data_IF_027344483948
#
_entry.id   IF_027344483948
#
_cell.length_a   1.000
_cell.length_b   1.000
_cell.length_c   1.000
_cell.angle_alpha   90.00
_cell.angle_beta   90.00
_cell.angle_gamma   90.00
#
_symmetry.space_group_name_H-M   'P 1'
#
loop_
_entity.id
_entity.type
_entity.pdbx_description
1 polymer ?
#
# COMPACT_ATOMS: atom_id res chain seq x y z
N UNK A 1 -18.40 -20.19 10.56
CA UNK A 1 -18.14 -18.78 10.79
C UNK A 1 -16.95 -19.00 9.75
N UNK A 2 -17.31 -18.42 8.25
CA UNK A 2 -16.40 -18.89 7.41
C UNK A 2 -15.89 -16.93 7.32
N UNK A 3 -14.01 -17.79 7.88
CA UNK A 3 -12.75 -16.40 7.58
C UNK A 3 -12.48 -16.36 6.51
N UNK A 4 -13.55 -15.48 5.92
CA UNK A 4 -13.11 -14.42 4.76
C UNK A 4 -11.76 -14.85 4.40
N UNK A 5 -11.15 -15.61 3.29
CA UNK A 5 -9.47 -15.07 2.77
C UNK A 5 -9.21 -14.12 2.58
N UNK A 6 -9.15 -12.97 3.57
CA UNK A 6 -8.36 -11.61 2.44
C UNK A 6 -7.08 -12.34 1.70
N UNK A 7 -6.84 -11.74 0.85
CA UNK A 7 -5.64 -12.38 -0.21
C UNK A 7 -4.81 -11.86 0.66
N UNK A 8 -3.58 -12.62 0.63
CA UNK A 8 -3.01 -12.72 1.73
C UNK A 8 -1.57 -11.48 1.07
N UNK A 9 -1.60 -11.54 -0.31
CA UNK A 9 -0.92 -10.54 -1.30
C UNK A 9 -1.57 -8.93 -1.54
N UNK A 10 -2.46 -8.49 -0.92
CA UNK A 10 -3.39 -7.59 -0.63
C UNK A 10 -2.25 -6.51 -0.09
N UNK A 11 -1.91 -4.98 -0.38
CA UNK A 11 -0.94 -4.21 0.16
C UNK A 11 -2.16 -2.95 0.18
N UNK A 12 -1.82 -2.25 0.63
CA UNK A 12 -1.99 -1.09 0.96
C UNK A 12 -1.21 0.14 0.81
N UNK A 13 -1.07 1.03 0.06
CA UNK A 13 -0.02 2.03 -0.31
C UNK A 13 -0.25 2.97 0.78
N UNK A 14 0.41 3.96 1.52
CA UNK A 14 -0.12 4.94 2.64
C UNK A 14 1.07 6.28 2.08
N UNK A 15 0.05 7.34 1.84
CA UNK A 15 0.93 8.50 1.12
C UNK A 15 1.88 8.96 2.32
N UNK A 16 3.32 9.41 2.61
CA UNK A 16 3.97 9.94 3.72
C UNK A 16 3.45 10.77 4.23
N UNK A 17 2.87 12.31 3.42
CA UNK A 17 3.00 13.12 3.89
C UNK A 17 1.12 13.67 4.67
N UNK A 18 0.02 12.96 3.76
CA UNK A 18 -1.14 13.20 4.09
C UNK A 18 -1.88 11.94 5.07
N UNK A 19 -0.85 11.05 5.24
CA UNK A 19 -0.93 9.52 5.79
C UNK A 19 -2.33 8.77 5.25
N UNK A 20 -2.56 9.53 4.40
CA UNK A 20 -4.15 8.63 3.33
C UNK A 20 -3.39 7.71 2.55
N UNK A 21 -4.37 6.49 2.59
CA UNK A 21 -4.40 4.96 2.36
C UNK A 21 -5.09 5.09 0.78
N UNK A 22 -4.30 5.57 -0.41
CA UNK A 22 -4.89 5.91 -1.47
C UNK A 22 -5.21 4.88 -2.50
N UNK A 23 -4.20 4.04 -2.70
CA UNK A 23 -3.65 2.97 -3.74
C UNK A 23 -3.60 1.05 -2.68
N UNK A 24 -4.33 0.26 -3.42
CA UNK A 24 -3.72 -1.07 -3.36
C UNK A 24 -3.11 -1.77 -4.20
N UNK A 25 -2.50 -2.65 -3.87
CA UNK A 25 -1.40 -3.07 -4.83
C UNK A 25 -1.33 -4.39 -4.37
N UNK A 26 -0.60 -5.73 -5.15
CA UNK A 26 -0.64 -6.79 -4.59
C UNK A 26 0.96 -6.86 -4.41
N UNK A 27 1.03 -7.62 -3.30
CA UNK A 27 2.72 -7.74 -3.19
C UNK A 27 2.90 -9.03 -3.06
N UNK A 28 4.05 -9.56 -4.21
CA UNK A 28 4.01 -11.33 -3.31
C UNK A 28 5.05 -11.45 -2.29
N UNK A 29 4.26 -11.84 -1.51
CA UNK A 29 5.25 -11.82 0.15
C UNK A 29 6.70 -12.97 -0.81
N UNK A 30 6.85 -13.68 -1.56
CA UNK A 30 7.74 -14.56 -1.58
C UNK A 30 9.03 -13.67 -2.52
N UNK A 31 8.66 -13.05 -2.99
CA UNK A 31 9.40 -12.25 -4.09
C UNK A 31 9.94 -11.24 -4.12
N UNK A 32 9.47 -10.42 -3.05
CA UNK A 32 9.80 -8.93 -2.24
C UNK A 32 9.77 -8.75 -0.96
N UNK A 33 10.89 -9.22 -0.14
CA UNK A 33 11.28 -8.77 0.99
C UNK A 33 11.64 -7.34 1.42
N UNK A 34 11.77 -6.68 0.53
CA UNK A 34 12.24 -4.76 0.42
C UNK A 34 10.71 -4.38 0.98
N UNK A 35 10.49 -3.33 1.85
CA UNK A 35 9.81 -2.08 1.44
C UNK A 35 9.66 -1.32 0.63
N UNK A 36 8.21 -1.60 -0.02
CA UNK A 36 7.86 -1.20 -1.32
C UNK A 36 7.54 -0.02 -1.41
N UNK A 37 8.46 1.69 -1.81
CA UNK A 37 8.29 2.67 -1.98
C UNK A 37 7.76 3.02 -2.87
N UNK A 38 6.63 3.74 -3.45
CA UNK A 38 6.55 3.98 -4.63
C UNK A 38 6.28 5.79 -4.87
N UNK A 39 6.71 6.49 -5.81
CA UNK A 39 6.39 8.12 -5.49
C UNK A 39 4.57 7.87 -6.46
N UNK A 40 3.85 8.15 -5.82
CA UNK A 40 2.61 8.18 -7.08
C UNK A 40 2.14 9.51 -6.11
N UNK A 41 1.41 10.05 -7.09
CA UNK A 41 0.54 11.12 -7.20
C UNK A 41 -0.63 11.32 -6.13
N UNK A 42 -0.71 12.09 -5.39
CA UNK A 42 -1.59 12.14 -4.12
C UNK A 42 -2.26 13.20 -4.53
N UNK A 43 -3.95 13.21 -4.25
CA UNK A 43 -5.17 13.65 -5.25
C UNK A 43 -5.24 14.83 -3.84
N UNK A 44 -5.29 14.87 -2.72
CA UNK A 44 -4.81 15.80 -1.27
C UNK A 44 -4.22 16.25 -1.42
N UNK A 45 -2.68 16.30 -1.77
CA UNK A 45 -1.46 17.09 -1.76
C UNK A 45 -1.16 17.43 -2.98
N UNK A 46 -1.93 17.67 -4.20
CA UNK A 46 -1.65 17.87 -5.30
C UNK A 46 -0.46 17.19 -5.73
N UNK A 47 0.30 16.69 -5.21
CA UNK A 47 1.82 16.26 -5.87
C UNK A 47 2.29 15.00 -5.70
N UNK A 48 3.27 14.66 -6.31
CA UNK A 48 3.94 13.31 -6.28
C UNK A 48 4.66 13.01 -5.10
N UNK A 49 4.42 12.04 -3.96
CA UNK A 49 4.65 11.98 -2.90
C UNK A 49 5.63 10.78 -3.23
N UNK A 50 6.29 9.69 -1.77
CA UNK A 50 6.26 9.13 -1.63
C UNK A 50 5.54 8.13 -0.65
N UNK A 51 5.04 7.24 -1.32
CA UNK A 51 3.58 6.14 -0.74
C UNK A 51 4.27 5.05 -0.30
N UNK A 52 4.81 5.05 1.27
CA UNK A 52 4.83 3.55 2.19
C UNK A 52 4.19 2.24 1.70
N UNK A 53 4.30 1.15 1.75
CA UNK A 53 3.72 0.14 2.02
C UNK A 53 3.03 -0.07 3.55
N UNK A 54 1.44 -0.21 3.61
CA UNK A 54 0.75 -0.28 4.78
C UNK A 54 0.25 -2.26 4.90
N UNK A 55 0.98 -2.78 5.31
CA UNK A 55 0.08 -4.23 5.36
C UNK A 55 -1.41 -4.00 6.16
N UNK A 56 -2.36 -5.03 5.10
CA UNK A 56 -3.18 -5.05 5.93
C UNK A 56 -3.34 -6.16 6.33
N UNK A 57 -3.95 -6.29 7.72
CA UNK A 57 -3.60 -7.10 8.51
C UNK A 57 -4.05 -8.58 8.04
#
# INVERSE_FOLDING_TARGET
MAQSKVSDNLIRLKCTVCSRMNYYTHKNKKQVERKLEYKKFCDWCRKHTPHKENKLR
#
